data_IF_647587274182
#
_entry.id   IF_647587274182
#
_cell.length_a   1.000
_cell.length_b   1.000
_cell.length_c   1.000
_cell.angle_alpha   90.00
_cell.angle_beta   90.00
_cell.angle_gamma   90.00
#
_symmetry.space_group_name_H-M   'P 1'
#
loop_
_entity.id
_entity.type
_entity.pdbx_description
1 polymer ?
#
# COMPACT_ATOMS: atom_id res chain seq x y z
N UNK A 1 -17.24 56.83 -110.51
CA UNK A 1 -18.77 57.27 -111.62
C UNK A 1 -20.07 56.93 -110.65
N UNK A 2 -20.50 58.19 -110.10
CA UNK A 2 -21.58 57.87 -109.33
C UNK A 2 -22.10 57.67 -108.12
N UNK A 3 -22.69 57.81 -107.18
CA UNK A 3 -23.73 59.55 -107.32
C UNK A 3 -23.89 59.48 -105.71
N UNK A 4 -23.72 60.80 -105.41
CA UNK A 4 -24.39 61.50 -103.88
C UNK A 4 -25.67 61.05 -103.55
N UNK A 5 -25.98 61.19 -102.37
CA UNK A 5 -27.28 61.38 -102.29
C UNK A 5 -26.87 62.16 -100.46
N UNK A 6 -27.58 63.02 -100.49
CA UNK A 6 -28.21 64.21 -99.41
C UNK A 6 -29.65 63.54 -99.53
N UNK A 7 -30.30 63.70 -98.36
CA UNK A 7 -30.49 64.97 -97.28
C UNK A 7 -31.72 64.16 -96.30
N UNK A 8 -31.47 64.78 -94.62
CA UNK A 8 -32.28 65.80 -94.15
C UNK A 8 -32.21 65.42 -92.34
N UNK A 9 -31.99 66.44 -91.94
CA UNK A 9 -31.94 66.94 -90.77
C UNK A 9 -33.62 66.20 -90.06
N UNK A 10 -33.47 66.04 -88.93
CA UNK A 10 -34.42 66.02 -87.83
C UNK A 10 -33.73 66.19 -86.35
N UNK A 11 -33.80 67.22 -85.51
CA UNK A 11 -32.81 67.18 -84.31
C UNK A 11 -34.12 66.51 -83.22
N UNK A 12 -33.80 65.43 -82.76
CA UNK A 12 -34.25 65.07 -81.98
C UNK A 12 -33.42 65.20 -80.22
N UNK A 13 -33.48 66.46 -79.75
CA UNK A 13 -32.94 66.37 -78.14
C UNK A 13 -32.85 65.44 -77.51
N UNK A 14 -32.29 64.49 -76.86
CA UNK A 14 -32.42 63.37 -76.14
C UNK A 14 -31.25 63.60 -75.07
N UNK A 15 -31.81 64.80 -73.88
CA UNK A 15 -31.26 64.46 -72.58
C UNK A 15 -30.80 63.29 -72.43
N UNK A 16 -29.27 63.19 -72.54
CA UNK A 16 -28.75 61.85 -71.78
C UNK A 16 -28.23 62.10 -70.29
N UNK A 17 -29.01 62.04 -69.21
CA UNK A 17 -28.64 61.90 -68.19
C UNK A 17 -27.59 60.85 -67.53
N UNK A 18 -26.51 60.80 -68.13
CA UNK A 18 -25.10 60.39 -67.07
C UNK A 18 -25.59 60.40 -65.78
N UNK A 19 -26.17 58.66 -65.41
CA UNK A 19 -25.87 58.57 -63.59
C UNK A 19 -24.26 58.12 -63.56
N UNK A 20 -23.53 58.90 -63.16
CA UNK A 20 -22.45 58.48 -62.22
C UNK A 20 -22.61 57.68 -61.10
N UNK A 21 -22.25 56.58 -60.94
CA UNK A 21 -22.71 55.71 -60.02
C UNK A 21 -21.38 55.78 -59.30
N UNK A 22 -21.72 56.30 -57.83
CA UNK A 22 -20.99 56.52 -57.12
C UNK A 22 -19.86 54.87 -57.06
N UNK A 23 -18.52 55.64 -57.23
CA UNK A 23 -17.71 54.65 -56.90
C UNK A 23 -17.77 53.93 -55.40
N UNK A 24 -17.42 52.27 -55.66
CA UNK A 24 -17.72 51.66 -54.25
C UNK A 24 -16.72 51.63 -53.02
N UNK A 25 -16.51 52.14 -51.92
CA UNK A 25 -15.75 52.17 -51.16
C UNK A 25 -15.58 50.56 -50.64
N UNK A 26 -14.60 49.54 -50.68
CA UNK A 26 -14.07 48.32 -49.93
C UNK A 26 -14.97 48.66 -47.83
N UNK A 27 -15.59 47.97 -47.62
CA UNK A 27 -15.80 47.77 -46.52
C UNK A 27 -14.48 47.52 -45.16
N UNK A 28 -14.31 47.79 -44.32
CA UNK A 28 -13.49 47.42 -43.06
C UNK A 28 -13.47 46.50 -42.37
N UNK A 29 -12.98 45.78 -41.92
CA UNK A 29 -13.08 44.55 -41.13
C UNK A 29 -12.01 44.15 -40.06
N UNK A 30 -12.35 44.27 -38.88
CA UNK A 30 -11.41 43.56 -37.75
C UNK A 30 -11.49 43.10 -36.77
N UNK A 31 -11.02 41.95 -36.30
CA UNK A 31 -11.29 41.00 -34.88
C UNK A 31 -11.24 41.99 -33.78
N UNK A 32 -12.56 42.25 -33.28
CA UNK A 32 -12.08 43.24 -32.09
C UNK A 32 -12.01 41.65 -30.89
N UNK A 33 -12.35 41.06 -30.71
CA UNK A 33 -11.89 39.98 -29.65
C UNK A 33 -11.93 38.14 -30.92
N UNK A 34 -11.17 37.28 -30.19
CA UNK A 34 -10.01 37.49 -29.60
C UNK A 34 -9.11 37.78 -29.78
N UNK A 35 -8.01 38.26 -29.13
CA UNK A 35 -6.66 39.12 -29.70
C UNK A 35 -5.89 38.07 -30.57
N UNK A 36 -4.64 38.40 -31.15
CA UNK A 36 -4.03 37.55 -31.88
C UNK A 36 -2.87 37.43 -31.13
N UNK A 37 -2.38 35.90 -30.76
CA UNK A 37 -2.15 35.18 -29.49
C UNK A 37 -2.51 34.87 -28.26
N UNK A 38 -3.79 35.10 -28.16
CA UNK A 38 -4.79 34.71 -27.00
C UNK A 38 -4.42 33.39 -26.78
N UNK A 39 -4.90 32.97 -25.65
CA UNK A 39 -4.57 31.75 -25.43
C UNK A 39 -5.80 31.24 -24.93
N UNK A 40 -6.61 30.54 -25.03
CA UNK A 40 -7.66 29.51 -24.26
C UNK A 40 -7.60 27.79 -23.98
N UNK A 41 -8.22 27.65 -23.22
CA UNK A 41 -8.81 25.85 -22.75
C UNK A 41 -9.46 25.53 -23.91
N UNK A 42 -9.01 23.98 -24.69
CA UNK A 42 -10.00 23.18 -25.43
C UNK A 42 -11.32 23.26 -24.58
N UNK A 43 -12.36 23.22 -24.74
CA UNK A 43 -13.87 23.26 -23.88
C UNK A 43 -14.24 24.34 -23.27
N UNK A 44 -13.79 25.35 -24.10
CA UNK A 44 -13.99 26.76 -23.58
C UNK A 44 -14.63 27.41 -24.47
N UNK A 45 -15.56 28.37 -24.30
CA UNK A 45 -16.43 28.84 -25.81
C UNK A 45 -16.29 30.43 -25.89
N UNK A 46 -15.78 30.35 -27.55
CA UNK A 46 -14.77 31.36 -27.38
C UNK A 46 -15.63 32.08 -28.79
N UNK A 47 -16.20 33.42 -27.81
CA UNK A 47 -16.83 34.78 -28.70
C UNK A 47 -16.34 35.35 -29.77
N UNK A 48 -16.11 35.29 -31.26
CA UNK A 48 -15.23 35.83 -31.86
C UNK A 48 -15.95 37.03 -32.46
N UNK A 49 -16.04 38.26 -32.02
CA UNK A 49 -16.39 39.63 -31.99
C UNK A 49 -15.45 40.74 -33.30
N UNK A 50 -16.70 40.86 -34.66
CA UNK A 50 -15.93 41.54 -35.59
C UNK A 50 -16.79 43.11 -35.44
N UNK A 51 -15.87 44.19 -35.89
CA UNK A 51 -15.97 45.34 -35.91
C UNK A 51 -16.14 45.75 -37.69
N UNK A 52 -16.91 45.66 -38.20
CA UNK A 52 -17.07 45.60 -39.90
C UNK A 52 -17.86 47.22 -39.80
N UNK A 53 -17.20 48.16 -40.95
CA UNK A 53 -18.14 49.07 -41.02
C UNK A 53 -17.99 49.03 -42.95
N UNK A 54 -19.11 50.02 -43.37
CA UNK A 54 -19.15 50.26 -44.61
C UNK A 54 -19.40 51.40 -44.83
N UNK A 55 -18.88 52.59 -45.71
CA UNK A 55 -18.32 53.69 -45.50
C UNK A 55 -19.51 54.40 -46.47
N UNK A 56 -19.77 53.75 -47.57
CA UNK A 56 -20.85 54.17 -48.83
C UNK A 56 -22.14 52.72 -48.98
N UNK A 57 -21.56 52.20 -48.22
CA UNK A 57 -22.94 51.31 -48.15
C UNK A 57 -23.53 50.09 -46.84
N UNK A 58 -23.74 49.48 -46.95
CA UNK A 58 -23.98 48.36 -45.87
C UNK A 58 -23.49 46.96 -45.83
N UNK A 59 -22.92 46.22 -44.76
CA UNK A 59 -22.54 45.26 -44.75
C UNK A 59 -23.38 44.20 -44.79
N UNK A 60 -23.43 43.85 -45.89
CA UNK A 60 -24.49 42.20 -46.68
C UNK A 60 -23.96 41.08 -45.29
N UNK A 61 -22.64 40.47 -45.43
CA UNK A 61 -22.49 39.59 -44.75
C UNK A 61 -20.73 39.86 -44.06
N UNK A 62 -20.71 39.35 -42.86
CA UNK A 62 -19.45 38.67 -42.29
C UNK A 62 -19.48 37.08 -41.60
N UNK A 63 -18.73 36.36 -42.96
CA UNK A 63 -18.37 34.73 -42.38
C UNK A 63 -17.13 34.50 -41.56
N UNK A 64 -17.68 33.67 -40.56
CA UNK A 64 -16.40 33.25 -39.95
C UNK A 64 -15.65 31.78 -39.99
N UNK A 65 -14.31 31.57 -40.13
CA UNK A 65 -14.13 30.57 -40.79
C UNK A 65 -12.68 29.91 -39.40
N UNK A 66 -12.45 28.50 -38.95
CA UNK A 66 -11.81 28.08 -38.46
C UNK A 66 -10.88 27.17 -39.05
N UNK A 67 -9.46 27.23 -39.56
CA UNK A 67 -8.64 26.57 -40.07
C UNK A 67 -8.64 26.20 -41.53
N UNK A 68 -9.17 27.55 -41.74
CA UNK A 68 -10.33 27.86 -43.45
C UNK A 68 -11.61 26.67 -43.61
N UNK A 69 -12.21 26.49 -42.70
CA UNK A 69 -13.50 25.80 -42.48
C UNK A 69 -14.56 26.70 -42.37
N UNK A 70 -15.54 26.78 -43.05
CA UNK A 70 -16.06 27.94 -42.79
C UNK A 70 -17.48 27.25 -41.46
N UNK A 71 -17.52 27.88 -39.99
CA UNK A 71 -18.37 27.79 -39.42
C UNK A 71 -19.71 28.75 -38.91
N UNK A 72 -19.80 29.83 -39.93
CA UNK A 72 -20.41 30.40 -39.57
C UNK A 72 -21.00 31.69 -40.39
N UNK A 73 -22.11 32.60 -40.45
CA UNK A 73 -22.01 33.97 -40.63
C UNK A 73 -22.68 34.61 -39.99
N UNK A 74 -22.76 36.26 -39.89
CA UNK A 74 -23.47 37.15 -39.32
C UNK A 74 -23.64 38.35 -40.26
N UNK A 75 -25.47 38.58 -40.75
CA UNK A 75 -25.81 39.38 -41.44
C UNK A 75 -26.41 41.00 -41.18
N UNK A 76 -25.50 41.25 -39.71
CA UNK A 76 -26.34 41.95 -38.95
C UNK A 76 -25.88 42.31 -37.66
N UNK A 77 -25.43 43.61 -36.76
CA UNK A 77 -24.49 44.19 -35.68
C UNK A 77 -25.25 43.59 -34.89
N UNK A 78 -24.68 42.57 -33.51
CA UNK A 78 -23.25 42.94 -33.20
C UNK A 78 -22.90 41.45 -34.38
N UNK A 79 -22.01 41.83 -35.30
CA UNK A 79 -21.28 40.38 -36.04
C UNK A 79 -20.46 39.45 -35.16
N UNK A 80 -20.60 38.62 -34.48
CA UNK A 80 -20.54 37.16 -33.60
C UNK A 80 -20.70 36.61 -34.20
N UNK A 81 -19.56 35.17 -33.37
CA UNK A 81 -19.85 33.99 -33.56
C UNK A 81 -19.55 33.01 -32.18
N UNK A 82 -20.09 32.20 -31.51
CA UNK A 82 -20.06 31.96 -30.49
C UNK A 82 -19.32 30.22 -31.04
N UNK A 83 -18.02 30.05 -30.72
CA UNK A 83 -17.38 28.51 -31.06
C UNK A 83 -17.54 27.94 -29.71
N UNK A 84 -17.75 26.70 -29.70
CA UNK A 84 -17.56 25.37 -29.25
C UNK A 84 -16.22 24.82 -29.22
N UNK A 85 -15.30 24.80 -28.26
CA UNK A 85 -13.58 24.11 -28.63
C UNK A 85 -14.18 22.88 -28.31
N UNK A 86 -15.00 22.49 -27.37
CA UNK A 86 -14.93 20.90 -26.69
C UNK A 86 -14.55 19.78 -27.69
N UNK A 87 -14.39 20.40 -28.71
CA UNK A 87 -14.35 18.98 -30.25
C UNK A 87 -13.22 19.34 -30.98
N UNK A 88 -12.51 20.43 -30.80
CA UNK A 88 -11.15 20.90 -31.30
C UNK A 88 -9.94 20.07 -30.57
N UNK A 89 -8.77 19.81 -31.41
CA UNK A 89 -7.48 19.85 -30.89
C UNK A 89 -6.76 20.82 -30.08
N UNK A 90 -5.98 20.48 -28.87
CA UNK A 90 -5.13 21.28 -28.57
C UNK A 90 -4.32 21.70 -29.76
N UNK A 91 -3.68 22.87 -29.89
CA UNK A 91 -2.59 23.86 -30.46
C UNK A 91 -3.47 25.17 -31.21
N UNK A 92 -2.14 25.69 -31.69
CA UNK A 92 -2.66 26.91 -32.99
C UNK A 92 -3.42 26.69 -33.98
N UNK A 93 -4.30 27.22 -33.63
CA UNK A 93 -5.87 27.47 -34.47
C UNK A 93 -6.10 28.76 -35.37
N UNK A 94 -6.55 28.80 -36.55
CA UNK A 94 -6.41 29.93 -37.04
C UNK A 94 -7.74 30.73 -37.64
N UNK A 95 -7.62 31.72 -37.19
CA UNK A 95 -9.05 32.51 -36.81
C UNK A 95 -9.14 32.91 -38.35
N UNK A 96 -9.85 32.77 -39.17
CA UNK A 96 -10.49 33.74 -40.33
C UNK A 96 -11.90 34.58 -40.38
N UNK A 97 -11.50 35.73 -40.65
CA UNK A 97 -12.78 36.55 -41.19
C UNK A 97 -13.13 36.99 -42.43
N UNK A 98 -14.29 36.85 -43.06
CA UNK A 98 -14.56 38.03 -44.45
C UNK A 98 -16.07 38.35 -44.12
N UNK A 99 -15.89 39.93 -44.47
CA UNK A 99 -16.72 41.09 -44.41
C UNK A 99 -17.33 41.55 -45.68
N UNK A 100 -18.41 40.94 -46.32
CA UNK A 100 -18.53 41.49 -47.91
C UNK A 100 -19.78 42.89 -47.84
N UNK A 101 -19.64 43.64 -48.75
CA UNK A 101 -20.37 44.70 -48.95
C UNK A 101 -21.68 44.33 -49.49
N UNK A 102 -22.81 45.50 -49.63
CA UNK A 102 -24.10 45.23 -50.20
C UNK A 102 -23.60 45.28 -51.95
N UNK A 103 -21.99 45.82 -52.45
CA UNK A 103 -21.95 45.59 -53.87
C UNK A 103 -21.40 44.46 -54.13
N UNK A 104 -20.65 43.48 -53.19
CA UNK A 104 -20.19 42.32 -53.53
C UNK A 104 -18.85 42.19 -53.00
N UNK A 105 -18.10 43.22 -52.87
CA UNK A 105 -16.36 43.50 -52.41
C UNK A 105 -16.12 42.73 -50.84
N UNK A 106 -15.12 42.04 -50.87
CA UNK A 106 -14.85 41.27 -49.68
C UNK A 106 -13.74 41.58 -49.42
N UNK A 107 -13.00 42.00 -47.98
CA UNK A 107 -12.17 42.16 -47.41
C UNK A 107 -12.18 40.98 -45.99
N UNK A 108 -10.89 40.61 -45.96
CA UNK A 108 -10.28 39.17 -44.92
C UNK A 108 -9.81 39.73 -43.81
N UNK A 109 -9.69 39.32 -42.51
CA UNK A 109 -8.79 39.35 -41.77
C UNK A 109 -8.51 37.99 -40.76
N UNK A 110 -7.27 37.74 -40.29
CA UNK A 110 -6.54 36.62 -39.73
C UNK A 110 -6.22 36.61 -38.67
N UNK A 111 -6.29 36.09 -37.59
CA UNK A 111 -5.22 36.09 -36.38
C UNK A 111 -5.07 34.18 -35.97
N UNK A 112 -4.52 34.20 -35.15
CA UNK A 112 -4.34 32.94 -34.59
C UNK A 112 -3.96 33.03 -33.23
N UNK A 113 -4.93 31.44 -32.65
CA UNK A 113 -4.61 32.12 -30.97
C UNK A 113 -4.60 30.42 -30.47
N UNK A 114 -3.84 29.72 -29.09
CA UNK A 114 -3.39 28.94 -28.67
C UNK A 114 -4.60 28.06 -28.07
N UNK A 115 -5.35 27.04 -28.01
CA UNK A 115 -5.84 26.64 -27.63
C UNK A 115 -5.00 24.98 -26.91
N UNK A 116 -5.10 25.19 -25.41
CA UNK A 116 -4.51 24.56 -24.41
C UNK A 116 -5.08 23.17 -23.96
N UNK A 117 -4.32 21.90 -23.89
CA UNK A 117 -5.10 20.75 -23.55
C UNK A 117 -6.20 20.91 -22.32
N UNK A 118 -7.60 21.14 -22.40
CA UNK A 118 -8.15 21.53 -21.45
C UNK A 118 -8.60 20.18 -19.76
N UNK A 119 -8.62 20.73 -19.02
CA UNK A 119 -8.48 19.72 -17.68
C UNK A 119 -7.90 20.38 -16.70
N UNK A 120 -8.01 19.29 -15.78
CA UNK A 120 -6.65 19.68 -14.25
C UNK A 120 -5.71 18.59 -14.24
N UNK A 121 -4.45 19.19 -13.70
CA UNK A 121 -3.25 17.91 -14.02
C UNK A 121 -3.83 17.03 -12.32
N UNK A 122 -3.35 15.72 -12.61
CA UNK A 122 -3.94 14.61 -12.14
C UNK A 122 -3.04 15.28 -10.75
N UNK A 123 -4.14 14.71 -9.32
CA UNK A 123 -4.25 14.56 -7.90
C UNK A 123 -3.66 12.79 -7.54
N UNK A 124 -2.43 12.81 -7.40
CA UNK A 124 -2.03 11.85 -7.35
C UNK A 124 -2.58 10.93 -5.51
N UNK A 125 -3.25 9.97 -5.55
CA UNK A 125 -3.81 9.26 -3.88
C UNK A 125 -3.69 7.95 -4.42
N UNK A 126 -2.97 7.07 -3.23
CA UNK A 126 -3.60 5.56 -3.48
C UNK A 126 -3.65 4.62 -1.50
N UNK A 127 -4.14 4.00 -2.19
CA UNK A 127 -4.83 2.85 -0.60
C UNK A 127 -4.12 1.48 -0.96
N UNK A 128 -3.53 0.78 0.17
CA UNK A 128 -3.46 -0.55 -0.01
C UNK A 128 -4.63 -1.48 1.25
N UNK A 129 -4.55 -2.46 0.67
CA UNK A 129 -5.74 -3.59 1.30
C UNK A 129 -4.80 -4.07 2.89
N UNK A 130 -3.76 -4.01 2.54
CA UNK A 130 -3.05 -3.88 4.27
C UNK A 130 -1.72 -3.71 3.60
N UNK A 131 -1.51 -3.32 5.08
CA UNK A 131 0.23 -2.20 5.19
C UNK A 131 1.12 -3.11 6.20
N UNK A 132 0.81 -4.51 6.90
CA UNK A 132 1.45 -5.24 7.70
C UNK A 132 1.45 -6.64 6.46
N UNK A 133 3.16 -7.17 6.48
CA UNK A 133 2.56 -8.68 5.37
C UNK A 133 4.13 -9.02 5.90
N UNK A 134 3.93 -10.41 5.70
CA UNK A 134 4.84 -11.86 5.88
C UNK A 134 5.68 -11.39 4.90
N UNK A 135 7.23 -11.56 4.55
CA UNK A 135 7.89 -11.52 3.63
C UNK A 135 7.03 -13.01 2.62
N UNK A 136 7.21 -12.97 1.23
CA UNK A 136 6.39 -13.62 -0.05
C UNK A 136 4.76 -13.24 -0.07
N UNK A 137 4.38 -12.89 1.29
CA UNK A 137 2.95 -11.86 0.55
C UNK A 137 2.72 -11.34 -0.34
N UNK A 138 1.65 -11.09 -0.65
CA UNK A 138 1.13 -10.20 -2.09
C UNK A 138 0.36 -9.05 -1.03
N UNK A 139 0.33 -7.88 -1.64
CA UNK A 139 -0.49 -6.37 -1.33
C UNK A 139 -1.13 -6.66 -2.20
N UNK A 140 -2.21 -5.61 -2.35
CA UNK A 140 -3.19 -4.84 -3.72
C UNK A 140 -2.97 -3.66 -3.51
N UNK A 141 -2.53 -2.76 -4.15
CA UNK A 141 -2.98 -1.51 -4.34
C UNK A 141 -3.64 -0.97 -5.13
N UNK A 142 -4.53 0.24 -4.41
CA UNK A 142 -5.76 0.93 -5.46
C UNK A 142 -5.07 1.92 -5.56
N UNK A 143 -5.19 2.81 -6.75
CA UNK A 143 -5.43 4.07 -7.31
C UNK A 143 -6.52 4.33 -6.89
N UNK A 144 -6.58 6.11 -6.24
CA UNK A 144 -7.78 6.83 -5.74
C UNK A 144 -7.51 8.39 -6.37
N UNK A 145 -6.75 8.65 -7.29
CA UNK A 145 -6.14 9.93 -8.10
C UNK A 145 -7.15 10.28 -8.80
N UNK A 146 -7.55 11.50 -8.81
CA UNK A 146 -8.46 12.63 -9.78
C UNK A 146 -8.06 12.82 -10.50
N UNK A 147 -8.73 13.56 -11.18
CA UNK A 147 -8.82 14.63 -12.61
C UNK A 147 -8.35 13.54 -13.84
N UNK A 148 -8.77 12.27 -14.29
CA UNK A 148 -8.64 11.57 -15.36
C UNK A 148 -7.48 11.14 -15.50
N UNK A 149 -6.56 10.55 -14.88
CA UNK A 149 -5.12 9.98 -14.87
C UNK A 149 -5.36 9.03 -16.19
N UNK A 150 -4.14 9.32 -17.14
CA UNK A 150 -3.90 8.26 -18.34
C UNK A 150 -2.95 7.46 -17.88
N UNK A 151 -2.05 7.77 -17.17
CA UNK A 151 -0.52 6.98 -17.07
C UNK A 151 -0.65 6.63 -15.41
N UNK A 152 -0.22 5.46 -14.99
CA UNK A 152 0.55 5.45 -14.02
C UNK A 152 2.21 4.74 -13.53
N UNK A 153 2.95 5.19 -12.60
CA UNK A 153 4.10 4.81 -11.99
C UNK A 153 4.30 4.16 -10.42
N UNK A 154 4.48 3.39 -10.38
CA UNK A 154 4.65 2.66 -8.97
C UNK A 154 5.76 2.70 -8.55
N UNK A 155 6.86 2.62 -7.60
CA UNK A 155 7.98 2.77 -6.91
C UNK A 155 7.63 1.97 -5.44
N UNK A 156 7.61 0.83 -5.39
CA UNK A 156 7.25 -0.05 -3.90
C UNK A 156 8.53 0.06 -3.22
N UNK A 157 9.12 1.02 -3.17
CA UNK A 157 10.69 0.77 -2.47
C UNK A 157 11.74 -0.20 -2.21
N UNK A 158 11.21 -1.37 -2.40
CA UNK A 158 12.01 -1.98 -2.61
C UNK A 158 12.85 -2.52 -4.01
N UNK A 159 13.22 -1.87 -5.06
CA UNK A 159 13.63 -1.62 -6.09
C UNK A 159 12.70 -1.79 -7.17
N UNK A 160 11.46 -2.32 -6.92
CA UNK A 160 10.76 -2.54 -8.35
C UNK A 160 9.69 -1.72 -8.39
N UNK A 161 9.08 -1.87 -9.49
CA UNK A 161 7.52 -0.92 -10.01
C UNK A 161 7.08 -1.51 -10.72
N UNK A 162 6.26 -0.73 -11.07
CA UNK A 162 4.75 -0.53 -12.53
C UNK A 162 4.25 0.08 -12.89
N UNK A 163 3.39 0.05 -13.87
CA UNK A 163 2.39 0.82 -14.55
C UNK A 163 0.53 0.86 -14.72
N UNK A 164 0.76 -0.70 -14.02
CA UNK A 164 -0.45 -0.85 -13.72
C UNK A 164 -1.27 -0.43 -12.88
N UNK A 165 -2.56 0.21 -13.19
CA UNK A 165 -3.56 1.37 -12.19
C UNK A 165 -3.62 0.76 -10.99
N UNK A 166 -3.90 -0.75 -11.09
CA UNK A 166 -4.38 -0.91 -9.10
C UNK A 166 -3.41 -2.77 -9.11
N UNK A 167 -1.91 -2.04 -9.07
CA UNK A 167 -1.09 -3.35 -9.06
C UNK A 167 -1.71 -4.31 -7.57
N UNK A 168 -1.17 -5.65 -8.10
CA UNK A 168 -0.99 -6.57 -6.92
C UNK A 168 1.09 -6.62 -6.90
N UNK A 169 1.59 -6.32 -5.88
CA UNK A 169 2.71 -6.49 -5.70
C UNK A 169 3.51 -7.40 -4.43
N UNK A 170 4.75 -8.43 -4.67
CA UNK A 170 4.85 -9.16 -3.58
C UNK A 170 6.14 -8.74 -2.73
N UNK A 171 6.43 -8.71 -1.68
CA UNK A 171 7.26 -8.38 -0.89
C UNK A 171 8.38 -9.12 -0.65
N UNK A 172 9.06 -9.62 -0.87
CA UNK A 172 10.41 -10.85 -0.40
C UNK A 172 10.89 -10.84 0.18
N UNK A 173 11.44 -9.70 1.03
CA UNK A 173 12.45 -9.51 1.88
C UNK A 173 11.64 -8.58 2.76
N UNK A 174 11.80 -8.67 4.36
CA UNK A 174 11.96 -7.78 5.53
C UNK A 174 12.22 -6.74 5.42
N UNK A 175 11.37 -5.54 5.91
CA UNK A 175 12.02 -4.45 6.29
C UNK A 175 10.79 -3.10 6.24
N UNK A 176 11.19 -1.99 6.06
CA UNK A 176 9.60 -0.87 6.00
C UNK A 176 9.82 -0.38 4.44
N UNK A 177 8.66 0.14 3.46
CA UNK A 177 8.99 0.03 2.40
C UNK A 177 8.41 1.60 2.43
N UNK A 178 9.15 2.69 1.23
CA UNK A 178 8.18 3.93 1.39
C UNK A 178 7.81 3.50 -0.28
N UNK A 179 6.22 3.69 -0.23
CA UNK A 179 5.83 3.77 -1.78
C UNK A 179 5.06 4.83 -2.67
N UNK A 180 5.69 4.87 -3.40
CA UNK A 180 5.22 6.28 -4.28
C UNK A 180 4.75 5.90 -5.54
N UNK A 181 3.51 6.60 -5.96
CA UNK A 181 2.72 6.56 -6.76
C UNK A 181 2.33 7.69 -7.48
N UNK A 182 3.17 7.92 -8.84
CA UNK A 182 3.18 9.04 -10.07
C UNK A 182 1.95 8.98 -10.79
N UNK A 183 1.24 10.14 -11.52
CA UNK A 183 0.19 9.76 -12.02
C UNK A 183 0.08 10.79 -13.19
N UNK A 184 -0.31 10.68 -14.41
CA UNK A 184 -0.18 11.74 -15.31
C UNK A 184 -1.35 11.43 -16.38
N UNK A 185 -1.26 12.80 -16.67
CA UNK A 185 -2.68 13.43 -17.83
C UNK A 185 -2.04 14.15 -18.76
N UNK A 186 -2.98 14.53 -20.02
CA UNK A 186 -2.10 15.58 -21.52
C UNK A 186 -2.28 16.92 -20.77
N UNK A 187 -2.02 17.08 -19.45
CA UNK A 187 -1.98 18.33 -18.83
C UNK A 187 -0.93 18.47 -17.37
N UNK A 188 -0.75 17.17 -17.13
CA UNK A 188 0.78 17.29 -16.17
C UNK A 188 0.66 15.53 -15.53
N UNK A 189 1.32 15.86 -14.81
CA UNK A 189 1.84 15.04 -13.43
C UNK A 189 1.85 15.16 -12.07
N UNK A 190 1.18 14.36 -11.27
CA UNK A 190 1.43 14.48 -9.56
C UNK A 190 1.94 12.87 -9.09
N UNK A 191 2.58 13.45 -8.03
CA UNK A 191 2.92 12.02 -7.21
C UNK A 191 2.61 12.09 -5.75
N UNK A 192 2.26 11.27 -4.81
CA UNK A 192 2.33 10.80 -3.58
C UNK A 192 2.93 10.03 -3.20
N UNK A 193 3.95 10.25 -2.29
CA UNK A 193 4.65 9.49 -1.27
C UNK A 193 4.56 9.01 0.05
N UNK A 194 4.34 7.77 0.15
CA UNK A 194 3.69 7.47 1.88
C UNK A 194 5.21 6.69 2.55
N UNK A 195 5.68 7.40 3.46
CA UNK A 195 6.90 6.68 3.83
C UNK A 195 6.80 6.26 5.31
N UNK A 196 7.28 4.39 5.08
CA UNK A 196 7.16 3.36 6.02
C UNK A 196 5.73 2.87 5.87
N UNK A 197 5.39 3.02 4.60
CA UNK A 197 3.66 2.74 4.61
C UNK A 197 3.88 1.02 4.14
N UNK A 198 4.59 0.65 4.27
CA UNK A 198 4.53 -0.98 4.02
C UNK A 198 5.93 -1.77 4.65
N UNK A 199 5.25 -2.30 5.61
CA UNK A 199 6.05 -3.12 6.94
C UNK A 199 6.02 -4.71 6.62
N UNK A 200 7.23 -4.98 6.37
CA UNK A 200 7.12 -6.77 5.87
C UNK A 200 8.17 -7.21 6.82
N UNK A 201 7.41 -7.97 7.89
CA UNK A 201 8.13 -8.66 8.64
C UNK A 201 8.51 -10.36 8.40
N UNK A 202 9.71 -10.79 8.93
CA UNK A 202 10.03 -12.00 7.90
C UNK A 202 9.75 -12.88 8.28
N UNK A 203 9.32 -14.36 7.03
CA UNK A 203 8.40 -15.08 7.69
C UNK A 203 8.77 -16.12 8.67
N UNK A 204 7.97 -15.68 10.02
CA UNK A 204 8.60 -16.36 11.47
C UNK A 204 9.67 -17.15 11.55
N UNK A 205 10.74 -16.89 10.47
CA UNK A 205 11.99 -17.40 11.22
C UNK A 205 12.62 -18.78 11.04
N UNK A 206 11.89 -19.54 10.54
CA UNK A 206 12.57 -21.34 9.82
C UNK A 206 13.86 -20.89 9.50
N UNK A 207 14.75 -20.97 10.02
CA UNK A 207 16.55 -20.95 10.10
C UNK A 207 16.98 -22.98 9.87
N UNK A 208 15.95 -23.91 10.51
CA UNK A 208 16.37 -25.36 9.94
C UNK A 208 15.41 -26.01 11.24
N UNK A 209 16.20 -27.21 11.64
CA UNK A 209 15.56 -28.16 11.99
C UNK A 209 16.75 -28.50 12.83
N UNK A 210 16.84 -29.27 13.78
CA UNK A 210 17.11 -29.91 15.03
C UNK A 210 16.62 -31.23 15.25
N UNK A 211 17.15 -32.03 15.59
CA UNK A 211 16.80 -33.64 15.94
C UNK A 211 17.56 -33.73 16.93
N UNK A 212 16.64 -34.34 18.17
CA UNK A 212 17.18 -34.85 19.59
C UNK A 212 17.75 -36.75 19.14
N UNK A 213 18.03 -36.90 20.58
CA UNK A 213 18.43 -38.56 20.37
C UNK A 213 17.34 -39.59 19.99
N UNK A 214 16.37 -39.43 19.92
CA UNK A 214 15.51 -40.11 19.80
C UNK A 214 14.59 -39.69 18.67
N UNK A 215 15.12 -38.99 17.88
CA UNK A 215 15.20 -38.91 16.25
C UNK A 215 13.62 -37.61 16.42
N UNK A 216 12.99 -36.84 17.22
CA UNK A 216 12.33 -35.95 17.40
C UNK A 216 12.90 -34.75 16.45
N UNK A 217 12.54 -34.02 15.51
CA UNK A 217 12.65 -32.97 14.46
C UNK A 217 12.00 -32.07 15.30
N UNK A 218 12.59 -30.80 15.77
CA UNK A 218 11.80 -29.38 15.92
C UNK A 218 12.15 -28.75 14.70
N UNK A 219 11.79 -27.81 14.48
CA UNK A 219 11.98 -26.51 13.67
C UNK A 219 12.54 -25.82 14.81
N UNK A 220 13.59 -24.79 13.96
CA UNK A 220 14.85 -23.72 14.79
C UNK A 220 14.64 -22.42 14.22
N UNK A 221 14.26 -21.57 15.34
CA UNK A 221 14.05 -19.89 14.48
C UNK A 221 15.45 -18.80 15.15
N UNK A 222 15.55 -17.67 14.11
CA UNK A 222 16.22 -16.93 14.38
C UNK A 222 16.12 -15.89 15.25
N UNK A 223 16.07 -15.12 16.04
CA UNK A 223 15.70 -14.01 16.51
C UNK A 223 16.84 -12.98 17.06
N UNK A 224 17.31 -11.73 16.07
CA UNK A 224 18.51 -11.21 16.89
C UNK A 224 19.55 -12.20 16.39
N UNK A 225 20.60 -12.48 17.30
CA UNK A 225 21.52 -13.05 17.37
C UNK A 225 20.98 -14.50 17.73
N UNK A 226 20.18 -14.68 18.24
CA UNK A 226 20.10 -15.95 19.00
C UNK A 226 19.14 -16.91 18.10
N UNK A 227 19.41 -18.44 17.59
CA UNK A 227 18.64 -19.55 17.44
C UNK A 227 18.26 -20.24 18.40
N UNK A 228 16.73 -20.43 18.31
CA UNK A 228 15.58 -20.86 19.15
C UNK A 228 15.02 -22.01 18.55
N UNK A 229 14.82 -23.16 19.29
CA UNK A 229 13.65 -23.93 18.42
C UNK A 229 11.93 -23.44 19.04
N UNK A 230 11.31 -23.28 17.63
CA UNK A 230 10.68 -23.10 17.57
C UNK A 230 8.98 -24.13 18.38
N UNK A 231 9.03 -24.94 18.54
CA UNK A 231 8.70 -26.12 19.17
C UNK A 231 9.21 -26.68 20.65
N UNK A 232 7.83 -26.79 21.51
CA UNK A 232 8.44 -27.43 22.49
C UNK A 232 9.28 -29.03 22.75
N UNK A 233 10.22 -28.97 23.94
CA UNK A 233 11.08 -30.48 23.72
C UNK A 233 10.15 -31.24 23.93
N UNK A 234 10.19 -32.61 23.31
CA UNK A 234 9.64 -33.57 23.42
C UNK A 234 10.33 -35.20 23.99
N UNK A 235 11.47 -35.04 23.83
CA UNK A 235 12.76 -35.87 24.32
C UNK A 235 12.12 -36.72 25.42
N UNK A 236 12.37 -38.06 25.41
CA UNK A 236 12.30 -38.85 26.68
C UNK A 236 13.78 -38.95 27.48
N UNK A 237 14.78 -38.67 27.04
CA UNK A 237 16.23 -38.68 27.41
C UNK A 237 17.02 -37.98 27.07
N UNK A 238 18.13 -37.49 27.71
CA UNK A 238 19.40 -36.90 28.02
C UNK A 238 19.98 -36.91 26.54
N UNK A 239 20.79 -35.89 26.07
CA UNK A 239 21.50 -36.00 25.08
C UNK A 239 22.68 -37.21 24.88
N UNK A 240 22.81 -37.91 25.91
CA UNK A 240 23.88 -39.18 26.36
C UNK A 240 22.97 -40.53 26.06
N UNK A 241 21.87 -40.30 26.02
CA UNK A 241 21.11 -41.33 25.97
C UNK A 241 20.68 -41.78 26.98
N UNK A 242 20.70 -41.52 28.23
CA UNK A 242 20.14 -41.76 29.52
C UNK A 242 18.69 -41.32 29.51
N UNK A 243 17.95 -42.13 30.29
CA UNK A 243 16.32 -42.36 30.65
C UNK A 243 16.17 -40.83 31.19
N UNK A 244 15.34 -40.55 31.05
CA UNK A 244 14.39 -39.17 32.36
C UNK A 244 12.97 -40.15 32.92
N UNK A 245 13.22 -40.11 34.29
CA UNK A 245 11.95 -40.98 34.82
C UNK A 245 10.75 -40.55 34.30
N UNK A 246 9.50 -40.97 33.86
CA UNK A 246 8.30 -40.56 33.51
C UNK A 246 7.66 -40.62 35.14
N UNK A 247 6.98 -39.92 35.27
CA UNK A 247 6.73 -39.23 36.75
C UNK A 247 5.12 -39.54 36.58
N UNK A 248 4.08 -39.87 36.55
CA UNK A 248 2.55 -40.24 36.74
C UNK A 248 2.21 -39.87 37.74
N UNK A 249 2.43 -40.79 38.76
CA UNK A 249 1.57 -40.53 39.75
C UNK A 249 1.56 -39.20 40.76
N UNK A 250 0.48 -38.63 41.29
CA UNK A 250 -0.08 -37.72 41.81
C UNK A 250 1.01 -37.21 43.28
N UNK A 251 0.89 -38.84 43.92
CA UNK A 251 1.93 -38.41 45.01
C UNK A 251 3.68 -38.58 44.88
N UNK A 252 3.75 -39.13 43.87
CA UNK A 252 5.38 -39.48 43.52
C UNK A 252 5.85 -37.53 43.07
N UNK A 253 5.17 -37.36 42.23
CA UNK A 253 5.32 -36.02 41.36
C UNK A 253 5.41 -34.63 42.63
N UNK A 254 4.45 -35.20 44.12
CA UNK A 254 4.50 -34.15 44.96
C UNK A 254 5.18 -34.17 45.84
N UNK A 255 6.37 -34.70 46.07
CA UNK A 255 7.72 -34.90 46.46
C UNK A 255 9.13 -35.20 45.94
N UNK A 256 9.01 -35.04 44.40
CA UNK A 256 9.90 -35.36 43.80
C UNK A 256 10.89 -34.10 43.55
N UNK A 257 12.35 -34.40 44.35
CA UNK A 257 13.24 -33.60 44.31
C UNK A 257 14.12 -34.07 43.30
N UNK A 258 14.60 -35.15 42.29
CA UNK A 258 14.93 -35.82 41.07
C UNK A 258 14.28 -35.70 40.01
N UNK A 259 15.17 -35.54 38.82
CA UNK A 259 15.19 -35.76 37.58
C UNK A 259 13.24 -36.32 37.00
N UNK A 260 11.86 -35.88 36.42
CA UNK A 260 11.31 -36.26 35.81
C UNK A 260 10.53 -35.64 34.75
N UNK A 261 9.48 -36.21 34.61
CA UNK A 261 8.96 -35.82 33.12
C UNK A 261 7.09 -36.37 33.20
N UNK A 262 6.49 -35.66 32.69
CA UNK A 262 5.00 -36.33 31.98
C UNK A 262 5.05 -35.57 31.20
N UNK A 263 3.62 -35.99 30.25
CA UNK A 263 2.52 -35.56 29.49
C UNK A 263 1.45 -34.78 30.01
N UNK A 264 0.84 -33.56 29.52
CA UNK A 264 -0.40 -32.90 30.30
C UNK A 264 -1.13 -34.12 30.09
N UNK A 265 -1.90 -34.04 31.26
CA UNK A 265 -3.11 -35.00 31.71
C UNK A 265 -2.68 -36.82 31.62
N UNK A 266 -0.93 -36.99 31.87
CA UNK A 266 -0.58 -38.27 31.41
C UNK A 266 -0.42 -38.69 30.14
N UNK A 267 -1.43 -38.43 28.88
CA UNK A 267 -1.94 -38.06 28.02
C UNK A 267 -0.69 -38.27 26.47
N UNK A 268 -0.06 -38.99 26.47
CA UNK A 268 1.38 -38.73 25.17
C UNK A 268 0.30 -38.72 23.68
N UNK A 269 -0.75 -39.43 23.72
CA UNK A 269 -1.36 -39.64 22.26
C UNK A 269 -1.87 -38.27 21.89
N UNK A 270 -2.15 -37.22 22.58
CA UNK A 270 -2.99 -36.71 22.63
C UNK A 270 -2.16 -34.96 23.14
N UNK A 271 -1.39 -35.02 23.01
CA UNK A 271 -0.59 -33.79 23.79
C UNK A 271 1.00 -33.71 23.79
N UNK A 272 1.38 -34.56 22.94
CA UNK A 272 3.08 -35.00 23.20
C UNK A 272 3.67 -33.97 21.49
N UNK A 273 3.23 -33.91 20.45
CA UNK A 273 3.35 -33.39 19.68
C UNK A 273 2.91 -32.30 19.50
N UNK A 274 1.74 -31.42 20.28
CA UNK A 274 1.18 -30.06 20.17
C UNK A 274 1.68 -29.39 21.13
N UNK A 275 2.31 -29.99 22.89
CA UNK A 275 2.98 -29.41 23.58
C UNK A 275 3.77 -29.52 24.09
N UNK A 276 4.76 -30.52 23.84
CA UNK A 276 5.41 -31.32 24.17
C UNK A 276 5.60 -31.62 25.80
N UNK A 277 6.43 -32.10 26.09
CA UNK A 277 6.79 -32.71 27.62
C UNK A 277 7.02 -31.46 28.43
N UNK A 278 6.51 -31.87 30.07
CA UNK A 278 6.54 -31.15 31.19
C UNK A 278 7.10 -31.61 32.43
N UNK A 279 8.32 -30.53 32.30
CA UNK A 279 10.01 -31.20 32.91
C UNK A 279 9.23 -30.51 34.02
N UNK A 280 10.27 -31.27 35.59
CA UNK A 280 10.54 -30.47 36.53
C UNK A 280 12.09 -29.82 36.37
N UNK A 281 12.28 -28.85 37.14
CA UNK A 281 13.30 -28.12 37.04
C UNK A 281 14.73 -29.16 37.39
N UNK A 282 14.85 -30.15 37.88
CA UNK A 282 15.52 -31.29 37.89
C UNK A 282 16.09 -31.71 36.57
N UNK A 283 15.34 -32.11 35.90
CA UNK A 283 15.22 -32.61 34.66
C UNK A 283 16.30 -31.37 33.65
N UNK A 284 15.82 -30.73 33.75
CA UNK A 284 15.95 -28.89 33.67
C UNK A 284 17.65 -28.75 33.47
N UNK A 285 18.61 -28.80 34.56
CA UNK A 285 19.43 -28.14 35.49
C UNK A 285 20.49 -29.54 35.27
N UNK A 286 20.66 -30.22 34.00
CA UNK A 286 21.88 -30.65 33.58
C UNK A 286 22.55 -30.42 32.51
N UNK A 287 22.50 -29.79 31.46
CA UNK A 287 23.06 -29.37 30.07
C UNK A 287 22.73 -30.04 29.65
N UNK A 288 22.09 -31.28 29.64
CA UNK A 288 21.69 -32.56 28.64
C UNK A 288 20.58 -32.97 28.26
N UNK A 289 19.52 -31.99 28.93
CA UNK A 289 18.27 -32.26 28.71
C UNK A 289 18.26 -31.52 26.59
N UNK A 290 19.05 -30.77 26.27
CA UNK A 290 18.93 -30.52 25.09
C UNK A 290 19.35 -31.42 23.79
N UNK A 291 19.63 -30.80 22.42
CA UNK A 291 19.99 -32.06 22.02
C UNK A 291 22.07 -31.53 22.17
N UNK A 292 22.47 -32.13 21.61
CA UNK A 292 23.46 -31.37 21.14
C UNK A 292 24.02 -30.16 20.45
N UNK A 293 24.74 -29.60 21.21
CA UNK A 293 24.90 -28.01 20.57
C UNK A 293 24.26 -27.32 20.97
N UNK A 294 23.40 -27.38 21.96
CA UNK A 294 21.79 -27.02 22.29
C UNK A 294 22.11 -26.82 23.60
N UNK A 295 21.63 -26.19 24.58
CA UNK A 295 20.90 -26.08 26.16
C UNK A 295 19.55 -25.55 26.29
N UNK A 296 19.34 -25.58 27.65
CA UNK A 296 18.31 -24.50 28.16
C UNK A 296 18.60 -23.32 28.33
N UNK A 297 17.94 -22.41 27.65
CA UNK A 297 18.55 -20.72 27.59
C UNK A 297 18.11 -20.13 29.27
N UNK A 298 19.50 -19.37 29.52
CA UNK A 298 19.46 -18.70 31.07
C UNK A 298 18.42 -17.74 31.29
N UNK A 299 18.15 -17.19 32.31
CA UNK A 299 17.56 -15.90 32.30
C UNK A 299 17.83 -14.22 31.72
N UNK A 300 19.20 -14.90 31.91
CA UNK A 300 19.41 -13.86 30.79
C UNK A 300 19.21 -13.75 29.33
N UNK A 301 19.89 -15.07 28.62
CA UNK A 301 19.26 -15.26 27.47
C UNK A 301 17.78 -14.99 26.87
N UNK A 302 17.21 -15.56 28.02
CA UNK A 302 15.42 -14.84 28.00
C UNK A 302 15.20 -13.54 28.29
N UNK A 303 16.06 -12.89 28.37
CA UNK A 303 15.86 -11.59 28.61
C UNK A 303 16.23 -10.48 27.76
N UNK A 304 17.52 -11.06 27.16
CA UNK A 304 18.08 -10.30 25.77
C UNK A 304 17.27 -10.77 24.66
N UNK A 305 16.36 -11.90 24.79
CA UNK A 305 15.13 -11.81 23.27
C UNK A 305 14.18 -11.07 23.65
N UNK A 306 13.45 -10.91 25.18
CA UNK A 306 12.74 -9.73 25.44
C UNK A 306 13.13 -8.50 25.17
N UNK A 307 14.18 -7.98 25.42
CA UNK A 307 14.99 -6.51 25.37
C UNK A 307 15.08 -6.39 23.44
N UNK A 308 15.52 -7.51 22.42
CA UNK A 308 15.32 -7.79 21.43
C UNK A 308 14.13 -7.58 20.41
N UNK A 309 13.32 -7.78 21.23
CA UNK A 309 12.10 -7.59 20.24
C UNK A 309 11.13 -6.87 20.68
N UNK A 310 10.90 -5.85 21.92
CA UNK A 310 11.02 -4.61 22.09
C UNK A 310 11.79 -3.72 21.85
N UNK A 311 12.66 -3.80 21.14
CA UNK A 311 14.12 -2.63 20.75
C UNK A 311 13.48 -2.61 19.28
N UNK A 312 12.98 -3.42 18.99
CA UNK A 312 12.83 -4.00 17.02
C UNK A 312 10.99 -3.49 16.88
N UNK A 313 10.52 -3.31 17.63
CA UNK A 313 8.81 -2.88 16.96
C UNK A 313 7.96 -4.59 17.23
N UNK A 314 8.24 -5.41 17.89
CA UNK A 314 7.35 -6.85 17.58
C UNK A 314 6.40 -6.48 18.69
N UNK A 315 6.28 -5.26 19.52
CA UNK A 315 4.94 -5.07 20.37
C UNK A 315 3.55 -5.04 19.69
N UNK A 316 2.62 -5.63 19.84
CA UNK A 316 1.54 -5.79 19.05
C UNK A 316 1.27 -4.88 18.90
N UNK A 317 1.26 -3.45 19.25
CA UNK A 317 1.07 -2.10 18.92
C UNK A 317 2.54 -0.99 18.01
N UNK A 318 3.77 -2.05 17.84
CA UNK A 318 4.70 -1.17 16.79
C UNK A 318 5.08 -0.62 17.96
N UNK A 319 4.94 -0.47 19.09
CA UNK A 319 5.87 0.31 19.69
C UNK A 319 7.06 -0.06 20.23
N UNK A 320 8.03 0.78 20.84
CA UNK A 320 9.30 0.12 21.37
C UNK A 320 9.59 0.49 22.46
N UNK A 321 8.57 0.23 23.28
CA UNK A 321 8.62 0.33 24.67
C UNK A 321 7.36 -0.06 25.69
N UNK A 322 8.15 -0.86 26.98
CA UNK A 322 7.24 -1.31 27.23
C UNK A 322 7.22 -2.96 27.15
N UNK A 323 6.81 -3.99 27.66
CA UNK A 323 6.94 -5.52 27.10
C UNK A 323 5.53 -5.17 26.98
N UNK A 324 5.37 -5.61 25.18
CA UNK A 324 4.22 -5.93 24.38
C UNK A 324 3.97 -7.03 23.68
N UNK A 325 5.17 -7.71 23.46
CA UNK A 325 5.49 -9.04 22.81
C UNK A 325 4.99 -10.30 22.67
N UNK A 326 3.37 -10.45 23.80
CA UNK A 326 3.08 -11.29 23.49
C UNK A 326 2.41 -12.21 22.74
N UNK A 327 2.02 -11.27 22.08
CA UNK A 327 1.37 -11.80 20.49
C UNK A 327 2.37 -12.64 19.32
N UNK A 328 4.02 -11.66 19.72
CA UNK A 328 4.76 -11.87 18.73
C UNK A 328 5.75 -13.52 18.73
N UNK A 329 5.67 -13.90 19.93
CA UNK A 329 5.87 -15.23 20.91
C UNK A 329 4.97 -16.04 20.49
N UNK A 330 3.45 -15.66 20.56
CA UNK A 330 2.82 -16.88 20.59
C UNK A 330 2.18 -17.87 19.64
N UNK A 331 1.73 -19.12 19.79
CA UNK A 331 1.12 -19.78 18.45
C UNK A 331 0.01 -18.69 17.60
N UNK A 332 -0.05 -19.68 16.57
CA UNK A 332 -1.56 -18.72 16.09
C UNK A 332 -2.97 -19.67 16.13
N UNK A 333 -3.15 -20.32 17.17
CA UNK A 333 -3.77 -21.45 17.43
C UNK A 333 -3.50 -21.91 18.65
N UNK A 334 -4.80 -23.06 19.49
CA UNK A 334 -4.56 -23.16 20.82
C UNK A 334 -4.59 -22.92 22.07
N UNK A 335 -4.78 -21.24 22.36
CA UNK A 335 -5.09 -20.43 22.95
C UNK A 335 -6.66 -20.51 23.30
N UNK A 336 -6.92 -20.38 24.26
CA UNK A 336 -8.85 -19.72 24.91
C UNK A 336 -8.81 -18.26 23.94
N UNK A 337 -10.16 -17.81 23.79
CA UNK A 337 -10.09 -16.83 23.87
C UNK A 337 -10.64 -15.27 24.54
N UNK A 338 -9.80 -14.61 24.33
CA UNK A 338 -9.57 -12.92 24.79
C UNK A 338 -10.37 -11.96 23.81
N UNK A 339 -11.25 -11.52 24.51
CA UNK A 339 -11.74 -9.86 24.12
C UNK A 339 -10.94 -8.71 24.57
N UNK A 340 -9.58 -8.93 24.46
CA UNK A 340 -8.68 -7.71 25.31
C UNK A 340 -7.39 -7.26 23.70
N UNK A 341 -7.74 -5.94 23.14
CA UNK A 341 -7.21 -5.96 22.26
C UNK A 341 -5.25 -6.19 22.87
N UNK A 342 -4.96 -6.98 21.61
CA UNK A 342 -2.93 -7.26 21.93
C UNK A 342 -3.24 -8.51 22.50
N UNK A 343 -3.91 -8.88 23.21
CA UNK A 343 -4.02 -10.18 24.02
C UNK A 343 -3.87 -11.29 23.12
N UNK A 344 -3.04 -12.28 23.67
CA UNK A 344 -2.92 -13.65 23.02
C UNK A 344 -3.70 -14.42 22.58
N UNK A 345 -5.03 -14.23 23.32
CA UNK A 345 -5.98 -14.83 22.59
C UNK A 345 -7.18 -14.30 22.06
N UNK A 346 -6.69 -12.89 21.52
CA UNK A 346 -7.68 -12.27 20.54
C UNK A 346 -7.00 -11.72 19.18
N UNK A 347 -7.81 -12.53 17.63
CA UNK A 347 -6.93 -12.25 16.90
C UNK A 347 -5.98 -13.35 16.67
N UNK A 348 -6.15 -14.44 17.19
CA UNK A 348 -5.11 -15.41 17.20
C UNK A 348 -3.88 -15.79 16.17
N UNK A 349 -5.05 -15.14 14.68
CA UNK A 349 -4.33 -14.99 13.45
C UNK A 349 -3.43 -14.10 13.54
N UNK A 350 -2.87 -13.75 14.30
CA UNK A 350 -2.22 -12.15 13.72
C UNK A 350 -1.02 -12.33 14.96
N UNK A 351 -0.82 -13.65 16.03
CA UNK A 351 0.37 -14.02 16.62
C UNK A 351 1.59 -14.71 16.05
N UNK A 352 2.68 -15.07 16.57
CA UNK A 352 3.48 -15.82 16.35
C UNK A 352 4.52 -14.95 15.03
N UNK A 353 4.75 -13.61 15.02
CA UNK A 353 5.22 -12.38 14.33
C UNK A 353 6.88 -13.06 14.12
N UNK A 354 7.28 -13.64 15.20
CA UNK A 354 8.78 -14.08 15.46
C UNK A 354 9.06 -15.23 14.49
N UNK A 355 7.78 -16.31 14.50
CA UNK A 355 8.32 -17.57 14.05
C UNK A 355 8.53 -18.64 15.61
N UNK A 356 8.39 -18.02 16.93
CA UNK A 356 8.78 -18.92 18.13
C UNK A 356 7.27 -19.70 18.15
N UNK A 357 6.61 -19.75 18.20
CA UNK A 357 5.31 -20.48 18.23
C UNK A 357 4.80 -20.90 19.46
N UNK A 358 4.94 -20.07 20.35
CA UNK A 358 4.94 -21.11 21.82
C UNK A 358 3.56 -20.75 22.11
N UNK A 359 3.50 -21.93 22.07
CA UNK A 359 2.18 -23.22 22.66
C UNK A 359 1.49 -22.76 23.75
N UNK A 360 0.20 -22.86 24.63
CA UNK A 360 -0.52 -23.07 25.65
C UNK A 360 -0.59 -24.18 26.68
N UNK A 361 0.84 -24.51 26.66
CA UNK A 361 0.70 -26.53 26.94
C UNK A 361 0.30 -26.79 28.50
N UNK A 362 -0.05 -25.74 29.06
CA UNK A 362 -0.02 -25.40 30.40
C UNK A 362 0.69 -25.90 31.51
N UNK A 363 0.71 -26.26 32.56
CA UNK A 363 1.20 -27.00 33.74
C UNK A 363 1.42 -27.95 34.65
N UNK A 364 2.04 -28.74 35.61
CA UNK A 364 1.72 -29.79 36.36
C UNK A 364 2.15 -28.98 37.49
N UNK A 365 1.30 -28.67 38.34
CA UNK A 365 1.74 -28.43 39.83
C UNK A 365 2.41 -29.12 40.86
N UNK A 366 3.00 -28.85 42.17
CA UNK A 366 3.48 -29.27 42.80
C UNK A 366 2.91 -30.33 43.86
N UNK A 367 1.16 -30.03 43.83
CA UNK A 367 0.41 -30.96 44.22
C UNK A 367 0.05 -32.61 43.02
N UNK A 368 1.07 -32.38 42.30
CA UNK A 368 0.37 -33.40 41.17
C UNK A 368 -0.59 -33.04 40.22
N UNK A 369 -1.25 -32.48 40.44
CA UNK A 369 -2.47 -31.82 39.64
C UNK A 369 -2.08 -31.01 38.39
N UNK A 370 -2.71 -30.96 37.40
CA UNK A 370 -2.42 -30.63 35.68
C UNK A 370 -3.62 -29.50 35.99
N UNK A 371 -2.59 -28.14 34.91
CA UNK A 371 -3.85 -27.15 34.91
C UNK A 371 -3.59 -26.53 33.46
N UNK A 372 -4.24 -25.25 33.00
CA UNK A 372 -3.92 -24.32 32.21
C UNK A 372 -4.02 -24.50 31.03
N UNK A 373 -3.78 -25.26 30.00
CA UNK A 373 -3.69 -26.07 28.69
C UNK A 373 -4.91 -24.92 28.19
N UNK A 374 -4.36 -24.58 27.05
CA UNK A 374 -4.77 -23.74 26.58
C UNK A 374 -4.91 -21.79 27.00
N UNK A 375 -5.02 -21.75 28.60
CA UNK A 375 -5.00 -20.66 28.89
C UNK A 375 -3.81 -19.84 29.25
N UNK A 376 -2.94 -21.08 29.55
CA UNK A 376 -1.01 -20.61 29.62
C UNK A 376 0.18 -21.24 29.00
N UNK A 377 1.10 -20.35 28.79
CA UNK A 377 1.81 -21.26 28.39
C UNK A 377 2.98 -21.15 29.25
N UNK A 378 3.82 -22.20 29.64
CA UNK A 378 5.26 -21.97 30.94
C UNK A 378 6.23 -22.89 30.21
N UNK A 379 7.87 -22.15 30.32
CA UNK A 379 8.96 -22.52 29.85
C UNK A 379 9.82 -22.24 31.11
N UNK A 380 10.45 -22.98 31.40
CA UNK A 380 12.01 -23.25 32.51
C UNK A 380 12.85 -22.24 32.08
N UNK A 381 13.29 -21.55 32.87
CA UNK A 381 14.81 -21.65 32.46
C UNK A 381 15.74 -22.31 33.26
N UNK A 382 17.21 -22.37 32.40
CA UNK A 382 18.38 -22.77 33.34
C UNK A 382 18.97 -22.38 34.67
N UNK A 383 17.86 -20.64 34.86
CA UNK A 383 18.68 -20.13 36.08
C UNK A 383 17.67 -20.48 37.34
N UNK A 384 18.56 -20.67 38.04
CA UNK A 384 17.90 -20.80 39.63
C UNK A 384 17.62 -19.59 40.32
N UNK A 385 16.82 -19.38 40.78
CA UNK A 385 16.50 -18.16 41.56
C UNK A 385 16.68 -17.91 42.71
N UNK A 386 16.46 -19.72 43.57
CA UNK A 386 17.01 -19.72 44.90
C UNK A 386 16.47 -21.18 45.46
N UNK A 387 17.01 -21.94 45.96
CA UNK A 387 16.89 -23.08 46.33
C UNK A 387 15.93 -24.19 46.30
N UNK A 388 15.01 -23.68 46.50
CA UNK A 388 13.56 -24.06 45.84
C UNK A 388 12.98 -23.86 44.92
N UNK A 389 13.09 -22.54 43.90
CA UNK A 389 12.63 -21.66 43.02
C UNK A 389 13.77 -21.73 41.48
N UNK A 390 12.93 -21.93 40.42
CA UNK A 390 13.74 -21.16 39.16
C UNK A 390 13.36 -20.32 38.73
N UNK A 391 14.15 -19.68 37.89
CA UNK A 391 13.50 -18.62 36.57
C UNK A 391 12.61 -19.70 36.00
N UNK A 392 11.45 -18.63 35.36
CA UNK A 392 10.95 -19.11 34.47
C UNK A 392 9.87 -17.97 33.46
N UNK A 393 9.70 -18.23 32.11
CA UNK A 393 8.83 -17.30 31.50
C UNK A 393 7.10 -17.70 31.36
N UNK A 394 6.12 -16.95 31.43
CA UNK A 394 5.20 -17.81 31.43
C UNK A 394 4.02 -16.62 30.39
N UNK A 395 3.16 -17.39 29.37
CA UNK A 395 2.47 -16.23 28.57
C UNK A 395 1.03 -16.95 28.62
N UNK A 396 -0.03 -16.09 28.97
CA UNK A 396 -1.19 -16.12 29.12
C UNK A 396 -2.69 -15.83 28.11
N UNK A 397 -3.61 -16.04 27.98
CA UNK A 397 -4.36 -15.98 26.66
C UNK A 397 -5.06 -14.41 26.55
N UNK A 398 -5.21 -14.17 27.96
CA UNK A 398 -5.52 -12.64 28.49
C UNK A 398 -4.24 -11.70 28.50
N UNK A 399 -3.28 -12.09 28.23
CA UNK A 399 -2.09 -10.87 28.35
C UNK A 399 -1.66 -10.69 27.30
N UNK A 400 -1.06 -9.30 27.11
CA UNK A 400 -0.18 -8.86 25.81
C UNK A 400 1.46 -8.84 25.77
N UNK A 401 1.81 -9.70 27.09
CA UNK A 401 3.02 -9.51 27.29
C UNK A 401 4.10 -10.95 28.24
N UNK A 402 4.97 -11.07 27.81
CA UNK A 402 5.92 -12.41 28.67
C UNK A 402 5.95 -11.86 29.94
N UNK A 403 5.68 -12.78 30.48
CA UNK A 403 5.61 -12.89 32.09
C UNK A 403 7.05 -13.05 32.68
N UNK A 404 7.91 -12.62 33.32
CA UNK A 404 9.34 -12.90 34.03
C UNK A 404 8.92 -13.72 35.52
N UNK A 405 9.10 -14.71 36.01
CA UNK A 405 8.86 -14.75 37.28
C UNK A 405 9.56 -15.91 38.03
N UNK A 406 9.66 -16.84 39.28
CA UNK A 406 9.98 -17.99 39.53
C UNK A 406 8.81 -19.08 39.62
N UNK A 407 9.99 -20.55 39.76
CA UNK A 407 8.29 -21.48 39.55
C UNK A 407 9.33 -22.52 40.38
N UNK A 408 8.21 -23.33 41.31
CA UNK A 408 9.31 -24.57 42.45
C UNK A 408 9.55 -25.09 41.68
N UNK A 409 10.69 -25.78 42.22
CA UNK A 409 11.54 -26.57 41.09
C UNK A 409 11.03 -27.86 40.54
N UNK A 410 9.98 -28.42 41.44
CA UNK A 410 9.14 -29.54 41.21
C UNK A 410 8.17 -29.56 39.99
N UNK A 411 7.98 -28.42 40.11
CA UNK A 411 6.51 -28.26 38.80
C UNK A 411 7.25 -28.59 37.78
N UNK A 412 5.55 -29.03 36.90
CA UNK A 412 6.50 -29.27 35.17
C UNK A 412 5.89 -27.91 34.32
N UNK A 413 6.75 -27.86 33.45
CA UNK A 413 6.94 -26.81 32.80
C UNK A 413 7.26 -27.11 31.20
N UNK A 414 6.97 -26.61 30.24
CA UNK A 414 7.73 -27.29 28.58
C UNK A 414 9.37 -26.53 28.89
N UNK A 415 9.73 -26.69 27.59
CA UNK A 415 11.51 -26.23 27.45
C UNK A 415 11.32 -25.97 25.90
N UNK A 416 12.15 -25.07 26.00
CA UNK A 416 12.70 -24.45 24.56
C UNK A 416 13.76 -24.48 24.79
N UNK A 417 15.20 -24.79 23.65
CA UNK A 417 16.37 -24.82 23.64
C UNK A 417 16.91 -23.64 23.06
N UNK A 418 17.78 -23.22 23.18
CA UNK A 418 18.68 -22.18 22.68
C UNK A 418 19.96 -23.04 22.38
N UNK A 419 20.75 -22.12 20.96
CA UNK A 419 22.22 -23.16 20.14
C UNK A 419 22.97 -22.37 21.05
N UNK A 420 24.08 -23.06 21.74
CA UNK A 420 25.43 -22.72 21.74
C UNK A 420 25.99 -22.04 21.03
#
# INVERSE_FOLDING_TARGET
>A
MKILSKILLVIFSVFLSISCEKENIPPTCEISSPDNGEEFDVGDIITISVDAEDADGTIDEVRFYIDDIGVGSASSFPYNYEWDTKDEDDGIVKIKVSAKDDKGVVVEVKISILLNPGGEPPVAAFSANKTSLIEGESVQFTDQSTNEPTGWQWDFGDGSTSTSQNPSHTYTTAGTYEVSLTVTNTTGSDSETKSGYITVITNGGETGTVTDIEGNVYKTITIGTQEWMAENLKTTKYNDGTSIPLVTGVTEWSNLTTPGYCWYDNDETTYKDTYGALYNWYTVNTDKLCPSGWHVPTDTEWTELENYLIANGYNYDGTTTGNKIGKSLAATSGWNSSSGVGDVGNDQSSNNATGFSAFPGGNRYGNGNFSNVGNYGYWWSSSEYSTTTAYRRSLGYSNNYLYRNSGNKQYGYSVRCLRD
#
